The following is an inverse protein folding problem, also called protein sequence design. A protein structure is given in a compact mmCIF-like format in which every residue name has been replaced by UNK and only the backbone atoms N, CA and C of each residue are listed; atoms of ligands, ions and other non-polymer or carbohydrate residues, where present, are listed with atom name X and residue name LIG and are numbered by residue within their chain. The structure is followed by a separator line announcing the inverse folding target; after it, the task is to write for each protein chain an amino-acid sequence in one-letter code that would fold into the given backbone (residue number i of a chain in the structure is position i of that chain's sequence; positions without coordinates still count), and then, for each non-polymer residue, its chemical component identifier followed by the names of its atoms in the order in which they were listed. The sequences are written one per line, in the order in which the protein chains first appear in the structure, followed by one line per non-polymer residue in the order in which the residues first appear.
data_IF_182412488372
#
_entry.id   IF_182412488372
#
_cell.length_a   1.000
_cell.length_b   1.000
_cell.length_c   1.000
_cell.angle_alpha   90.00
_cell.angle_beta   90.00
_cell.angle_gamma   90.00
#
_symmetry.space_group_name_H-M   'P 1'
#
loop_
_entity.id
_entity.type
_entity.pdbx_description
1 polymer ?
#
# COMPACT_ATOMS: atom_id res chain seq x y z
N UNK A 1 -11.75 -19.92 1.86
CA UNK A 1 -11.42 -18.80 2.61
C UNK A 1 -10.59 -17.83 3.06
N UNK A 2 -10.15 -16.56 1.98
CA UNK A 2 -9.26 -15.84 2.03
C UNK A 2 -8.90 -15.02 3.72
N UNK A 3 -7.93 -15.66 4.32
CA UNK A 3 -7.26 -14.99 5.45
C UNK A 3 -6.28 -13.73 5.17
N UNK A 4 -6.41 -12.75 6.81
CA UNK A 4 -5.78 -12.00 6.35
C UNK A 4 -3.82 -12.07 6.14
N UNK A 5 -3.50 -13.26 6.85
CA UNK A 5 -2.36 -13.62 6.25
C UNK A 5 -2.14 -13.69 4.88
N UNK A 6 -3.14 -14.66 3.99
CA UNK A 6 -3.41 -14.81 2.61
C UNK A 6 -3.40 -13.80 1.87
N UNK A 7 -4.18 -12.75 2.55
CA UNK A 7 -4.18 -11.03 1.79
C UNK A 7 -2.86 -10.86 1.72
N UNK A 8 -1.80 -10.89 3.12
CA UNK A 8 -0.69 -10.01 3.05
C UNK A 8 -0.02 -10.37 1.84
N UNK A 9 0.47 -11.74 2.15
CA UNK A 9 1.18 -12.55 0.69
C UNK A 9 0.78 -12.46 -0.46
N UNK A 10 -0.07 -12.80 -0.50
CA UNK A 10 -0.88 -12.09 -2.25
C UNK A 10 -0.79 -10.54 -2.22
N UNK A 11 -0.60 -10.12 -1.80
CA UNK A 11 -0.43 -8.48 -1.91
C UNK A 11 1.09 -8.36 -1.73
N UNK A 12 2.19 -8.89 -1.34
CA UNK A 12 3.66 -9.01 -1.41
C UNK A 12 4.14 -8.37 -0.23
N UNK A 13 3.63 -8.22 1.20
CA UNK A 13 3.64 -7.98 1.98
C UNK A 13 4.94 -8.56 3.12
N UNK A 14 5.60 -8.54 2.53
CA UNK A 14 6.92 -8.47 3.79
C UNK A 14 7.58 -7.95 4.53
N UNK A 15 6.73 -6.88 4.98
CA UNK A 15 7.82 -6.34 6.01
C UNK A 15 6.59 -5.51 6.70
N UNK A 16 6.73 -4.65 8.12
CA UNK A 16 6.01 -4.06 8.45
C UNK A 16 6.41 -2.69 8.88
N UNK A 17 5.88 -1.98 8.75
CA UNK A 17 4.71 -1.10 8.22
C UNK A 17 4.72 -1.56 6.66
N UNK A 18 3.54 -2.06 5.82
CA UNK A 18 3.21 -1.65 4.77
C UNK A 18 2.03 -0.82 4.30
N UNK A 19 2.35 0.20 3.49
CA UNK A 19 1.22 1.19 3.13
C UNK A 19 0.90 1.04 1.54
N UNK A 20 -0.62 0.80 0.86
CA UNK A 20 -1.00 1.16 -0.12
C UNK A 20 -2.06 2.12 -0.02
N UNK A 21 -1.97 2.83 -1.36
CA UNK A 21 -2.55 4.17 -1.68
C UNK A 21 -3.40 3.47 -3.06
N UNK A 22 -5.25 3.43 -3.03
CA UNK A 22 -5.68 2.80 -4.36
C UNK A 22 -5.43 1.77 -4.73
N UNK A 23 -4.72 0.59 -4.03
CA UNK A 23 -4.06 -0.66 -4.83
C UNK A 23 -2.43 -0.61 -4.65
N UNK A 24 -1.88 0.75 -4.98
CA UNK A 24 -0.19 0.79 -5.27
C UNK A 24 0.25 0.48 -3.84
N UNK A 25 1.54 -0.45 -3.86
CA UNK A 25 2.30 0.01 -2.67
C UNK A 25 3.18 1.14 -2.67
N UNK A 26 3.34 1.32 -1.48
CA UNK A 26 3.79 2.93 -1.24
C UNK A 26 5.39 2.38 -0.80
N UNK A 27 6.48 2.24 -1.46
CA UNK A 27 7.70 2.15 -1.03
C UNK A 27 8.85 3.10 -0.60
N UNK A 28 8.21 4.66 -1.26
CA UNK A 28 9.11 5.88 -0.49
C UNK A 28 7.76 6.59 0.48
N UNK A 29 8.53 6.31 1.79
CA UNK A 29 7.68 6.61 3.05
C UNK A 29 7.59 8.52 2.95
N UNK A 30 8.58 9.11 2.34
CA UNK A 30 8.64 10.33 2.99
C UNK A 30 7.86 11.57 2.16
N UNK A 31 7.58 11.07 1.14
CA UNK A 31 6.14 11.70 0.34
C UNK A 31 4.86 11.45 0.23
N UNK A 32 4.06 10.49 1.52
CA UNK A 32 3.08 10.08 1.20
C UNK A 32 1.70 11.05 1.04
N UNK A 33 2.21 12.14 1.89
CA UNK A 33 0.99 13.50 1.61
C UNK A 33 1.02 13.84 0.35
N UNK A 34 1.79 13.54 -0.80
CA UNK A 34 1.94 14.13 -2.23
C UNK A 34 1.60 13.12 -3.18
N UNK A 35 1.85 11.92 -2.30
CA UNK A 35 1.03 10.67 -3.42
C UNK A 35 -0.54 10.73 -3.02
N UNK A 36 -0.96 10.79 -2.17
CA UNK A 36 -2.75 10.79 -1.94
C UNK A 36 -2.93 12.37 -2.61
N UNK A 37 -2.18 13.27 -2.72
CA UNK A 37 -2.49 14.88 -3.50
C UNK A 37 -2.86 14.00 -4.68
N UNK A 38 -1.70 13.33 -5.55
CA UNK A 38 -2.02 12.80 -6.45
C UNK A 38 -2.84 11.69 -6.86
N UNK A 39 -3.15 11.01 -6.74
CA UNK A 39 -4.25 10.27 -6.34
C UNK A 39 -5.37 10.84 -6.33
N UNK A 40 -5.41 12.08 -5.30
CA UNK A 40 -7.24 12.70 -5.89
C UNK A 40 -7.48 13.53 -6.69
N UNK A 41 -6.31 13.59 -7.81
CA UNK A 41 -6.29 14.03 -9.01
C UNK A 41 -6.77 13.51 -9.99
N UNK A 42 -6.51 12.70 -10.19
CA UNK A 42 -6.39 11.11 -11.16
C UNK A 42 -8.31 11.06 -11.54
#
# INVERSE_FOLDING_TARGET
MQDDRGLGQNNGVSATPTVFVDGDMITQRGNLDSIIEESINE
#
